data_IF_098932354293
#
_entry.id   IF_098932354293
#
_cell.length_a   1.000
_cell.length_b   1.000
_cell.length_c   1.000
_cell.angle_alpha   90.00
_cell.angle_beta   90.00
_cell.angle_gamma   90.00
#
_symmetry.space_group_name_H-M   'P 1'
#
loop_
_entity.id
_entity.type
_entity.pdbx_description
1 polymer ?
#
# COMPACT_ATOMS: atom_id res chain seq x y z
N UNK A 1 -26.90 -7.52 -18.17
CA UNK A 1 -25.68 -6.95 -18.99
C UNK A 1 -24.83 -7.05 -18.20
N UNK A 2 -24.87 -6.81 -16.72
CA UNK A 2 -23.12 -7.08 -16.08
C UNK A 2 -22.12 -8.18 -16.30
N UNK A 3 -23.09 -9.33 -16.39
CA UNK A 3 -22.47 -10.81 -16.36
C UNK A 3 -21.87 -10.73 -17.61
N UNK A 4 -22.71 -10.35 -18.94
CA UNK A 4 -22.36 -10.41 -20.20
C UNK A 4 -21.14 -9.65 -20.52
N UNK A 5 -21.20 -8.52 -20.30
CA UNK A 5 -19.60 -7.61 -19.68
C UNK A 5 -18.72 -7.95 -19.10
N UNK A 6 -18.96 -8.62 -18.19
CA UNK A 6 -17.72 -9.73 -17.62
C UNK A 6 -16.87 -10.72 -17.91
N UNK A 7 -18.23 -11.56 -18.67
CA UNK A 7 -17.31 -13.02 -19.41
C UNK A 7 -16.69 -12.40 -20.97
N UNK A 8 -17.33 -11.04 -21.34
CA UNK A 8 -16.76 -10.32 -22.47
C UNK A 8 -15.02 -9.84 -22.06
N UNK A 9 -14.76 -9.30 -20.73
CA UNK A 9 -13.53 -8.94 -20.24
C UNK A 9 -13.02 -10.18 -20.30
N UNK A 10 -13.68 -11.21 -19.60
CA UNK A 10 -12.71 -12.36 -19.37
C UNK A 10 -12.42 -12.54 -20.82
N UNK A 11 -12.79 -13.37 -22.00
CA UNK A 11 -12.65 -13.34 -23.43
C UNK A 11 -11.28 -12.34 -23.69
N UNK A 12 -11.44 -11.13 -23.93
CA UNK A 12 -10.59 -10.19 -23.75
C UNK A 12 -9.04 -10.38 -23.49
N UNK A 13 -9.50 -10.55 -21.84
CA UNK A 13 -8.03 -10.88 -21.39
C UNK A 13 -7.32 -12.67 -21.45
N UNK A 14 -8.10 -13.30 -21.56
CA UNK A 14 -7.63 -14.75 -22.40
C UNK A 14 -6.72 -14.68 -23.99
N UNK A 15 -7.90 -13.61 -24.49
CA UNK A 15 -7.10 -13.08 -26.05
C UNK A 15 -5.32 -12.62 -25.62
N UNK A 16 -5.49 -11.69 -24.83
CA UNK A 16 -4.29 -10.50 -24.42
C UNK A 16 -3.01 -12.03 -23.93
N UNK A 17 -3.94 -12.53 -23.69
CA UNK A 17 -3.05 -13.65 -22.71
C UNK A 17 -2.25 -14.86 -23.63
N UNK A 18 -2.57 -15.47 -24.33
CA UNK A 18 -2.87 -16.57 -25.71
C UNK A 18 -1.61 -15.45 -26.54
N UNK A 19 -1.77 -14.22 -26.87
CA UNK A 19 -0.50 -13.70 -27.29
C UNK A 19 0.95 -13.32 -26.89
N UNK A 20 0.67 -12.90 -25.28
CA UNK A 20 1.62 -13.11 -24.74
C UNK A 20 2.54 -14.26 -24.05
N UNK A 21 1.55 -15.42 -24.35
CA UNK A 21 2.63 -16.94 -24.19
C UNK A 21 3.08 -17.57 -25.45
N UNK A 22 2.14 -17.50 -26.96
CA UNK A 22 2.74 -17.16 -28.20
C UNK A 22 4.12 -16.81 -28.29
N UNK A 23 4.17 -15.30 -27.64
CA UNK A 23 5.13 -14.26 -27.92
C UNK A 23 6.65 -14.96 -27.22
N UNK A 24 5.97 -15.71 -26.32
CA UNK A 24 7.05 -16.10 -25.24
C UNK A 24 7.71 -17.39 -25.64
N UNK A 25 6.67 -18.31 -26.00
CA UNK A 25 6.96 -19.58 -26.86
C UNK A 25 8.06 -19.43 -28.56
N UNK A 26 7.96 -18.81 -29.02
CA UNK A 26 8.13 -18.68 -30.50
C UNK A 26 9.09 -17.31 -30.30
N UNK A 27 9.81 -16.74 -29.37
CA UNK A 27 10.43 -15.36 -29.41
C UNK A 27 11.40 -15.58 -28.01
N UNK A 28 10.76 -15.34 -27.32
CA UNK A 28 12.15 -14.93 -25.97
C UNK A 28 12.63 -16.07 -25.70
N UNK A 29 11.78 -17.57 -24.93
CA UNK A 29 12.14 -18.38 -24.87
C UNK A 29 13.27 -19.23 -25.57
N UNK A 30 13.14 -19.13 -26.97
CA UNK A 30 13.92 -20.06 -28.22
C UNK A 30 15.12 -19.29 -28.19
N UNK A 31 15.07 -17.79 -28.16
CA UNK A 31 16.03 -16.60 -28.42
C UNK A 31 16.79 -17.03 -26.84
N UNK A 32 16.71 -16.90 -26.05
CA UNK A 32 17.49 -16.88 -24.45
C UNK A 32 17.95 -18.58 -24.40
N UNK A 33 17.14 -19.55 -25.01
CA UNK A 33 18.19 -20.71 -25.03
C UNK A 33 19.03 -21.48 -25.98
N UNK A 34 18.52 -20.95 -27.58
CA UNK A 34 20.04 -20.28 -28.49
C UNK A 34 21.38 -19.88 -27.70
N UNK A 35 20.63 -18.52 -27.28
CA UNK A 35 22.13 -18.00 -26.87
C UNK A 35 22.88 -18.49 -25.43
N UNK A 36 21.85 -19.33 -24.57
CA UNK A 36 22.70 -20.40 -23.60
C UNK A 36 23.49 -21.54 -23.83
N UNK A 37 22.78 -21.83 -24.99
CA UNK A 37 23.41 -22.96 -26.02
C UNK A 37 24.46 -22.78 -26.52
N UNK A 38 24.78 -21.75 -27.12
CA UNK A 38 25.83 -21.24 -27.42
C UNK A 38 26.95 -21.07 -26.98
N UNK A 39 26.43 -20.45 -25.74
CA UNK A 39 27.64 -20.28 -24.52
C UNK A 39 27.99 -21.43 -23.97
N UNK A 40 27.07 -22.84 -23.86
CA UNK A 40 27.68 -23.69 -23.55
C UNK A 40 28.39 -24.62 -24.45
N UNK A 41 28.28 -24.56 -25.53
CA UNK A 41 29.06 -25.16 -26.48
C UNK A 41 30.57 -24.40 -26.52
N UNK A 42 30.46 -23.25 -26.81
CA UNK A 42 32.12 -22.61 -26.27
C UNK A 42 32.60 -23.05 -25.05
N UNK A 43 32.35 -22.79 -24.02
CA UNK A 43 32.81 -23.67 -22.68
C UNK A 43 33.25 -24.84 -22.96
N UNK A 44 32.26 -25.58 -23.99
CA UNK A 44 32.69 -27.17 -24.08
C UNK A 44 33.81 -27.36 -24.75
N UNK A 45 33.90 -26.42 -26.11
CA UNK A 45 34.89 -26.09 -26.99
C UNK A 45 36.54 -25.54 -26.25
N UNK A 46 36.56 -25.42 -24.83
CA UNK A 46 37.33 -24.49 -24.33
C UNK A 46 37.44 -22.98 -24.56
N UNK A 47 36.46 -22.49 -25.33
CA UNK A 47 36.76 -20.74 -25.48
C UNK A 47 36.52 -20.11 -24.34
N UNK A 48 36.64 -18.64 -24.76
CA UNK A 48 36.33 -18.03 -23.59
C UNK A 48 34.67 -17.46 -23.55
N UNK A 49 34.61 -17.82 -22.21
CA UNK A 49 33.21 -17.37 -21.91
C UNK A 49 32.79 -17.13 -20.80
N UNK A 50 32.61 -15.20 -20.85
CA UNK A 50 32.42 -14.86 -19.58
C UNK A 50 31.49 -15.64 -18.83
N UNK A 51 31.83 -16.31 -17.75
CA UNK A 51 30.91 -17.28 -16.51
C UNK A 51 29.58 -16.52 -16.10
N UNK A 52 29.96 -14.71 -15.40
CA UNK A 52 28.95 -14.34 -14.57
C UNK A 52 28.19 -13.62 -15.91
N UNK A 53 28.41 -13.29 -16.85
CA UNK A 53 26.95 -13.16 -17.84
C UNK A 53 26.58 -14.18 -18.43
N UNK A 54 26.60 -15.92 -18.55
CA UNK A 54 26.78 -16.81 -18.63
C UNK A 54 25.53 -17.44 -17.27
N UNK A 55 25.98 -17.35 -16.45
CA UNK A 55 24.84 -17.59 -15.17
C UNK A 55 23.96 -16.36 -14.93
N UNK A 56 24.14 -15.16 -15.53
CA UNK A 56 22.91 -14.28 -15.27
C UNK A 56 22.04 -14.93 -16.66
N UNK A 57 22.00 -15.09 -17.59
CA UNK A 57 21.61 -15.71 -18.77
C UNK A 57 21.19 -17.12 -18.19
N UNK A 58 21.63 -17.96 -17.67
CA UNK A 58 20.69 -19.24 -17.38
C UNK A 58 19.79 -18.58 -16.11
N UNK A 59 19.65 -17.54 -15.28
CA UNK A 59 18.51 -17.12 -14.49
C UNK A 59 17.90 -16.79 -15.19
N UNK A 60 18.35 -16.03 -16.07
CA UNK A 60 16.96 -15.15 -16.88
C UNK A 60 16.07 -15.84 -17.42
N UNK A 61 16.81 -17.28 -18.19
CA UNK A 61 15.86 -18.02 -18.78
C UNK A 61 15.01 -18.79 -18.09
N UNK A 62 15.09 -19.46 -16.57
CA UNK A 62 14.95 -19.79 -15.84
C UNK A 62 13.56 -19.38 -15.88
N UNK A 63 13.88 -17.57 -15.12
CA UNK A 63 12.54 -16.76 -14.78
C UNK A 63 11.67 -17.02 -16.11
N UNK A 64 12.27 -16.83 -17.09
CA UNK A 64 10.68 -16.31 -17.88
C UNK A 64 10.35 -17.99 -18.22
N UNK A 65 10.97 -19.00 -18.41
CA UNK A 65 10.06 -20.61 -18.00
C UNK A 65 8.91 -20.38 -17.08
N UNK A 66 9.03 -19.90 -15.76
CA UNK A 66 8.71 -19.92 -14.63
C UNK A 66 7.42 -18.73 -15.15
N UNK A 67 7.82 -17.83 -15.57
CA UNK A 67 6.64 -17.19 -15.95
C UNK A 67 5.75 -17.15 -16.81
N UNK A 68 6.10 -17.83 -17.96
CA UNK A 68 5.40 -18.71 -18.98
C UNK A 68 4.57 -19.90 -18.60
N UNK A 69 4.88 -20.60 -17.21
CA UNK A 69 4.43 -21.42 -16.50
C UNK A 69 3.04 -20.86 -15.94
N UNK A 70 3.72 -19.73 -15.08
CA UNK A 70 2.22 -19.11 -14.87
C UNK A 70 1.12 -18.59 -15.45
N UNK A 71 1.73 -17.74 -16.78
CA UNK A 71 0.32 -17.23 -17.79
C UNK A 71 -0.05 -18.33 -18.34
N UNK A 72 0.46 -20.16 -18.51
CA UNK A 72 -0.64 -20.89 -18.79
C UNK A 72 -1.67 -21.68 -18.10
N UNK A 73 -0.87 -21.43 -16.57
CA UNK A 73 -1.86 -21.48 -15.68
C UNK A 73 -3.06 -21.06 -15.69
N UNK A 74 -3.00 -19.70 -15.45
CA UNK A 74 -3.77 -18.43 -15.34
C UNK A 74 -4.62 -19.29 -16.91
N UNK A 75 -4.33 -18.77 -17.99
CA UNK A 75 -4.94 -19.49 -19.02
C UNK A 75 -5.54 -20.57 -18.82
N UNK A 76 -5.24 -21.59 -18.22
CA UNK A 76 -6.44 -22.81 -17.76
C UNK A 76 -7.36 -22.21 -17.11
N UNK A 77 -6.74 -21.40 -15.88
CA UNK A 77 -8.03 -21.39 -14.92
C UNK A 77 -9.37 -20.19 -15.81
N UNK A 78 -8.67 -19.80 -17.12
CA UNK A 78 -9.84 -18.55 -17.82
C UNK A 78 -10.59 -19.57 -18.30
N UNK A 79 -9.84 -20.84 -19.25
CA UNK A 79 -11.28 -21.65 -19.70
C UNK A 79 -11.77 -21.94 -19.06
N UNK A 80 -11.52 -22.41 -17.97
CA UNK A 80 -12.32 -23.42 -16.49
C UNK A 80 -13.50 -22.33 -16.28
N UNK A 81 -12.97 -20.93 -16.14
CA UNK A 81 -13.93 -20.12 -15.69
C UNK A 81 -15.11 -19.80 -16.95
N UNK A 82 -14.45 -19.65 -18.00
CA UNK A 82 -15.75 -19.10 -19.41
C UNK A 82 -16.37 -20.68 -19.70
N UNK A 83 -15.82 -21.74 -19.86
CA UNK A 83 -16.55 -23.00 -20.03
C UNK A 83 -17.65 -23.52 -18.76
N UNK A 84 -17.20 -22.94 -17.28
CA UNK A 84 -18.20 -23.12 -16.33
C UNK A 84 -19.51 -22.79 -16.35
N UNK A 85 -19.02 -21.31 -17.17
CA UNK A 85 -20.22 -20.25 -16.99
C UNK A 85 -20.24 -19.57 -15.77
N UNK A 86 -18.82 -19.64 -14.70
CA UNK A 86 -18.89 -19.62 -13.43
C UNK A 86 -17.97 -18.72 -13.08
N UNK A 87 -18.37 -17.22 -13.53
CA UNK A 87 -17.23 -16.17 -13.31
C UNK A 87 -17.45 -15.72 -11.61
N UNK A 88 -16.77 -16.03 -11.38
CA UNK A 88 -16.60 -15.84 -9.83
C UNK A 88 -15.98 -14.44 -9.39
N UNK A 89 -16.87 -13.77 -9.15
CA UNK A 89 -16.72 -11.84 -9.13
C UNK A 89 -16.17 -12.17 -7.34
N UNK A 90 -14.78 -12.15 -7.24
CA UNK A 90 -13.81 -12.26 -5.51
C UNK A 90 -14.20 -10.95 -5.10
N UNK A 91 -14.93 -10.50 -4.08
CA UNK A 91 -14.86 -9.56 -3.49
C UNK A 91 -14.23 -10.12 -2.23
N UNK A 92 -13.20 -9.26 -1.94
CA UNK A 92 -11.92 -9.81 -1.11
C UNK A 92 -10.81 -10.56 -1.73
N UNK A 93 -10.27 -10.88 -0.48
CA UNK A 93 -9.10 -11.53 -0.56
C UNK A 93 -9.09 -13.42 -1.46
N UNK A 94 -8.57 -13.64 -2.49
CA UNK A 94 -8.44 -14.74 -3.30
C UNK A 94 -8.34 -15.81 -1.94
N UNK A 95 -7.50 -15.41 -0.81
CA UNK A 95 -7.08 -16.23 0.20
C UNK A 95 -8.09 -17.28 0.86
N UNK A 96 -9.48 -15.98 1.62
CA UNK A 96 -10.60 -16.15 2.38
C UNK A 96 -11.70 -17.29 1.63
N UNK A 97 -11.78 -16.77 -0.11
CA UNK A 97 -12.88 -17.83 -1.65
C UNK A 97 -11.88 -19.03 -0.95
N UNK A 98 -10.83 -19.43 -0.89
CA UNK A 98 -10.40 -21.07 -1.22
C UNK A 98 -10.24 -21.51 0.63
N UNK A 99 -9.92 -20.70 1.51
CA UNK A 99 -9.72 -21.08 2.85
C UNK A 99 -11.00 -21.28 3.59
N UNK A 100 -11.90 -20.44 3.47
CA UNK A 100 -13.35 -20.44 4.16
C UNK A 100 -14.27 -19.36 3.61
N UNK A 101 -14.95 -20.53 2.93
CA UNK A 101 -16.21 -19.89 1.87
C UNK A 101 -17.35 -19.55 2.61
N UNK A 102 -17.44 -19.68 3.65
CA UNK A 102 -18.45 -19.50 4.83
C UNK A 102 -18.01 -17.86 5.23
N UNK A 103 -17.15 -18.04 5.76
CA UNK A 103 -16.60 -16.73 6.07
C UNK A 103 -16.26 -15.78 4.67
N UNK A 104 -16.01 -15.77 3.86
CA UNK A 104 -16.16 -15.37 2.13
C UNK A 104 -17.66 -14.68 1.80
N UNK A 105 -18.49 -15.58 2.14
CA UNK A 105 -20.37 -15.16 1.89
C UNK A 105 -20.49 -14.30 2.80
N UNK A 106 -20.26 -14.46 4.36
CA UNK A 106 -20.44 -13.46 5.14
C UNK A 106 -20.00 -12.44 4.59
N UNK A 107 -18.38 -12.46 4.69
CA UNK A 107 -18.01 -10.60 4.15
C UNK A 107 -18.46 -9.68 3.07
N UNK A 108 -18.95 -11.00 1.80
CA UNK A 108 -19.86 -10.61 0.78
C UNK A 108 -20.64 -9.98 0.76
N UNK A 109 -21.67 -10.93 1.60
CA UNK A 109 -22.82 -10.24 2.17
C UNK A 109 -23.37 -8.91 3.38
N UNK A 110 -22.11 -8.86 3.89
CA UNK A 110 -22.12 -7.92 4.72
C UNK A 110 -21.72 -6.65 4.65
N UNK A 111 -20.77 -6.37 3.31
CA UNK A 111 -20.44 -5.23 2.99
C UNK A 111 -20.51 -4.86 1.27
N UNK A 112 -20.66 -3.27 1.30
CA UNK A 112 -20.66 -2.57 0.07
C UNK A 112 -19.98 -1.90 0.15
N UNK A 113 -19.21 -1.57 -1.53
CA UNK A 113 -18.07 -0.57 -1.49
C UNK A 113 -18.87 0.37 -3.26
N UNK A 114 -18.82 1.66 -3.21
CA UNK A 114 -19.20 2.56 -4.16
C UNK A 114 -18.05 3.26 -4.30
N UNK A 115 -17.42 3.19 -5.16
CA UNK A 115 -16.13 3.63 -6.19
C UNK A 115 -16.83 5.06 -6.81
N UNK A 116 -16.27 6.35 -6.22
CA UNK A 116 -16.74 7.35 -6.87
C UNK A 116 -15.71 8.15 -7.89
N UNK A 117 -15.61 9.26 -8.42
CA UNK A 117 -14.97 9.76 -9.50
C UNK A 117 -15.22 11.10 -9.77
N UNK A 118 -14.80 12.22 -9.99
CA UNK A 118 -14.78 13.29 -10.07
C UNK A 118 -15.56 14.04 -11.12
N UNK A 119 -16.23 13.05 -12.20
CA UNK A 119 -16.76 12.93 -13.33
C UNK A 119 -18.25 12.68 -13.06
N UNK A 120 -18.81 12.08 -11.38
CA UNK A 120 -20.06 12.15 -11.27
C UNK A 120 -20.66 12.99 -10.49
N UNK A 121 -21.78 12.93 -10.84
CA UNK A 121 -23.01 14.18 -9.22
C UNK A 121 -22.63 13.79 -8.19
N UNK A 122 -22.13 14.66 -7.85
CA UNK A 122 -21.57 14.88 -6.07
C UNK A 122 -20.60 13.91 -5.49
N UNK A 123 -19.93 13.59 -6.82
CA UNK A 123 -18.78 12.69 -6.47
C UNK A 123 -19.14 11.00 -6.75
N UNK A 124 -19.87 10.50 -6.67
CA UNK A 124 -20.31 9.35 -6.75
C UNK A 124 -22.24 8.97 -6.85
N UNK A 125 -22.52 8.53 -7.79
CA UNK A 125 -23.76 8.31 -8.33
C UNK A 125 -24.48 7.35 -7.98
N UNK A 126 -24.32 6.26 -7.02
CA UNK A 126 -24.58 5.52 -7.00
C UNK A 126 -25.56 5.60 -5.01
N UNK A 127 -24.31 6.27 -4.54
CA UNK A 127 -24.91 6.66 -2.97
C UNK A 127 -24.12 8.20 -2.81
N UNK A 128 -25.14 8.96 -2.52
CA UNK A 128 -24.79 10.60 -2.56
C UNK A 128 -24.71 11.02 -0.95
N UNK A 129 -24.20 11.71 -0.58
CA UNK A 129 -23.91 12.14 1.18
C UNK A 129 -24.61 13.72 0.90
N UNK A 130 -25.62 13.97 1.92
CA UNK A 130 -25.48 15.79 1.23
C UNK A 130 -25.64 15.78 3.46
N UNK A 131 -25.19 17.48 3.65
CA UNK A 131 -25.12 17.69 4.73
C UNK A 131 -26.53 19.11 5.05
N UNK A 132 -27.20 18.99 5.95
CA UNK A 132 -28.39 19.48 6.21
C UNK A 132 -27.72 20.27 7.77
N UNK A 133 -27.86 21.70 7.32
CA UNK A 133 -26.47 22.56 7.89
C UNK A 133 -28.06 22.80 9.45
N UNK A 134 -29.40 22.75 8.85
CA UNK A 134 -30.44 23.25 9.91
C UNK A 134 -30.66 22.53 11.14
N UNK A 135 -30.06 21.20 10.48
CA UNK A 135 -30.55 19.85 11.30
C UNK A 135 -29.09 19.13 11.91
N UNK A 136 -27.79 19.69 11.48
CA UNK A 136 -26.08 19.33 11.73
C UNK A 136 -26.20 17.85 11.40
N UNK A 137 -27.15 17.56 10.61
CA UNK A 137 -27.45 16.25 9.83
C UNK A 137 -26.40 15.14 8.62
N UNK A 138 -26.13 14.87 8.63
CA UNK A 138 -25.75 14.15 7.53
C UNK A 138 -26.98 13.40 6.85
N UNK A 139 -27.15 12.72 5.42
CA UNK A 139 -27.96 12.33 5.00
C UNK A 139 -27.56 11.37 3.72
N UNK A 140 -27.92 10.33 3.82
CA UNK A 140 -27.59 9.60 2.51
C UNK A 140 -28.68 9.02 1.76
N UNK A 141 -28.33 9.30 0.07
CA UNK A 141 -29.33 8.44 -0.84
C UNK A 141 -28.65 7.88 -1.82
N UNK A 142 -29.40 6.49 -1.18
CA UNK A 142 -28.42 5.55 -2.17
C UNK A 142 -29.26 5.06 -3.47
N UNK A 143 -28.97 4.92 -4.46
CA UNK A 143 -29.58 4.20 -5.66
C UNK A 143 -29.97 2.50 -5.72
N UNK A 144 -31.65 2.53 -5.37
CA UNK A 144 -31.56 0.57 -4.93
C UNK A 144 -31.68 -0.25 -6.68
N UNK A 145 -31.38 0.68 -7.40
CA UNK A 145 -31.24 -0.11 -9.16
C UNK A 145 -30.20 -0.73 -9.33
N UNK A 146 -28.41 -0.93 -8.61
CA UNK A 146 -27.68 -1.59 -8.66
C UNK A 146 -27.92 -2.91 -8.34
N UNK A 147 -26.81 -3.50 -8.18
CA UNK A 147 -27.20 -5.08 -8.02
C UNK A 147 -28.56 -6.21 -8.25
N UNK A 148 -29.22 -5.60 -9.64
CA UNK A 148 -30.47 -6.84 -9.84
C UNK A 148 -31.89 -6.00 -9.26
N UNK A 149 -31.61 -5.41 -8.42
CA UNK A 149 -33.14 -5.38 -7.98
C UNK A 149 -34.10 -4.17 -8.76
N UNK A 150 -35.22 -5.15 -8.88
CA UNK A 150 -35.78 -4.67 -10.03
C UNK A 150 -36.90 -3.56 -9.25
N UNK A 151 -36.26 -2.32 -9.99
CA UNK A 151 -37.28 -0.70 -9.07
C UNK A 151 -38.57 -0.91 -10.00
N UNK A 152 -39.75 -0.61 -9.40
CA UNK A 152 -41.02 -0.50 -9.62
C UNK A 152 -40.63 1.10 -9.87
N UNK A 153 -41.98 1.15 -11.16
CA UNK A 153 -41.61 2.64 -11.28
C UNK A 153 -42.12 3.65 -10.09
N UNK A 154 -40.94 4.87 -10.26
CA UNK A 154 -42.01 5.46 -9.40
C UNK A 154 -40.79 6.34 -8.51
N UNK A 155 -41.09 7.20 -7.44
CA UNK A 155 -40.05 7.76 -6.33
C UNK A 155 -39.33 6.54 -5.57
N UNK A 156 -39.52 5.36 -5.76
CA UNK A 156 -38.99 4.21 -4.94
C UNK A 156 -37.32 4.10 -5.07
N UNK A 157 -36.73 4.97 -6.56
CA UNK A 157 -35.75 4.78 -6.93
C UNK A 157 -34.34 4.30 -5.96
N UNK A 158 -34.70 5.43 -4.89
CA UNK A 158 -33.30 5.42 -4.12
C UNK A 158 -34.05 5.61 -2.93
N UNK A 159 -33.45 4.61 -2.24
CA UNK A 159 -33.15 4.54 -0.57
C UNK A 159 -32.43 5.77 0.52
N UNK A 160 -33.65 6.42 1.44
CA UNK A 160 -32.65 7.26 2.43
C UNK A 160 -32.28 7.11 3.56
N UNK A 161 -31.22 7.49 4.20
CA UNK A 161 -30.83 6.85 5.42
C UNK A 161 -30.21 8.35 5.91
N UNK A 162 -29.62 8.34 7.69
CA UNK A 162 -29.45 9.45 8.12
C UNK A 162 -28.15 8.88 8.66
N UNK A 163 -26.82 9.59 8.99
CA UNK A 163 -25.98 8.57 9.37
C UNK A 163 -25.21 10.20 9.78
N UNK A 164 -24.14 9.54 10.75
CA UNK A 164 -23.18 10.67 11.90
C UNK A 164 -21.98 10.09 11.76
N UNK A 165 -21.07 10.91 11.64
CA UNK A 165 -19.70 11.00 11.61
C UNK A 165 -19.16 11.42 12.91
N UNK A 166 -18.50 10.42 13.86
CA UNK A 166 -17.64 11.28 15.08
C UNK A 166 -16.46 11.64 14.87
N UNK A 167 -15.79 11.71 13.50
CA UNK A 167 -14.43 11.33 13.12
C UNK A 167 -14.51 12.56 11.65
N UNK A 168 -13.83 13.65 11.63
CA UNK A 168 -13.71 14.26 10.28
C UNK A 168 -14.55 15.05 9.37
N UNK A 169 -15.40 15.59 10.51
CA UNK A 169 -17.14 16.11 10.17
C UNK A 169 -16.60 16.93 9.40
N UNK A 170 -15.83 18.20 9.85
CA UNK A 170 -15.73 19.25 8.99
C UNK A 170 -14.85 19.29 7.63
N UNK A 171 -13.84 18.31 7.59
CA UNK A 171 -13.65 17.83 6.31
C UNK A 171 -13.96 17.34 5.65
N UNK A 172 -15.04 16.41 5.67
CA UNK A 172 -16.39 15.81 5.23
C UNK A 172 -17.07 17.38 4.67
N UNK A 173 -17.58 18.33 5.72
CA UNK A 173 -18.61 19.34 5.29
C UNK A 173 -18.14 19.86 4.00
N UNK A 174 -16.94 20.51 4.02
CA UNK A 174 -16.07 20.88 3.36
C UNK A 174 -15.70 20.55 1.91
N UNK A 175 -15.61 19.55 1.82
CA UNK A 175 -15.86 18.36 0.48
C UNK A 175 -16.81 18.70 -0.18
N UNK A 176 -17.90 18.49 0.28
CA UNK A 176 -19.62 18.43 0.16
C UNK A 176 -19.94 19.80 -0.42
N UNK A 177 -19.23 20.59 -0.04
CA UNK A 177 -19.27 22.10 -0.57
C UNK A 177 -18.57 22.16 -1.85
N UNK A 178 -17.55 21.83 -1.79
CA UNK A 178 -16.54 22.23 -2.89
C UNK A 178 -17.11 21.22 -4.35
N UNK A 179 -17.80 19.80 -4.31
CA UNK A 179 -18.84 19.54 -5.29
C UNK A 179 -17.93 18.77 -6.06
N UNK A 180 -16.69 19.07 -6.07
CA UNK A 180 -15.87 18.84 -7.46
C UNK A 180 -14.71 17.33 -6.89
N UNK A 181 -14.94 17.11 -5.41
CA UNK A 181 -14.30 15.86 -4.86
C UNK A 181 -14.74 14.92 -5.22
N UNK A 182 -14.13 13.19 -5.69
CA UNK A 182 -14.57 12.11 -5.78
C UNK A 182 -14.55 11.59 -4.70
N UNK A 183 -15.91 11.24 -4.38
CA UNK A 183 -16.33 10.81 -2.63
C UNK A 183 -16.84 8.99 -3.25
N UNK A 184 -15.76 7.92 -2.23
CA UNK A 184 -16.07 6.58 -1.86
C UNK A 184 -16.28 5.93 -0.91
N UNK A 185 -16.94 5.65 -0.78
CA UNK A 185 -18.55 5.04 0.34
C UNK A 185 -17.75 3.04 0.49
N UNK A 186 -17.93 3.15 1.47
CA UNK A 186 -18.01 1.29 2.25
C UNK A 186 -18.83 1.64 3.07
N UNK A 187 -20.25 0.28 2.82
CA UNK A 187 -21.22 0.08 3.59
C UNK A 187 -20.84 -1.01 4.42
N UNK A 188 -20.85 -0.96 5.32
CA UNK A 188 -20.51 -2.56 6.42
C UNK A 188 -21.32 -2.89 7.51
N UNK A 189 -21.85 -4.27 7.44
CA UNK A 189 -23.26 -4.73 8.31
C UNK A 189 -22.43 -5.38 9.45
N UNK A 190 -22.44 -4.82 11.29
CA UNK A 190 -21.34 -5.63 11.89
C UNK A 190 -22.34 -5.71 13.09
N UNK A 191 -22.57 -6.31 13.58
CA UNK A 191 -23.77 -6.57 15.03
C UNK A 191 -25.06 -5.90 15.15
N UNK A 192 -25.96 -6.36 13.50
CA UNK A 192 -27.09 -5.85 13.53
C UNK A 192 -26.76 -3.95 12.62
N UNK A 193 -25.73 -3.74 12.89
CA UNK A 193 -25.87 -2.35 12.64
C UNK A 193 -25.00 -2.18 11.27
N UNK A 194 -24.98 -0.44 10.58
CA UNK A 194 -24.60 -0.30 9.53
C UNK A 194 -23.49 0.62 9.92
N UNK A 195 -22.21 0.21 9.26
CA UNK A 195 -21.53 1.91 9.25
C UNK A 195 -20.92 2.04 7.65
N UNK A 196 -21.05 3.42 7.80
CA UNK A 196 -20.73 3.97 6.51
C UNK A 196 -19.34 4.65 6.72
N UNK A 197 -18.47 4.24 5.91
CA UNK A 197 -17.35 4.93 6.18
C UNK A 197 -16.92 5.78 4.74
N UNK A 198 -16.24 6.82 4.95
CA UNK A 198 -16.52 7.83 3.72
C UNK A 198 -14.72 8.18 3.39
N UNK A 199 -14.50 8.05 1.84
CA UNK A 199 -12.90 8.17 1.86
C UNK A 199 -13.05 9.27 0.92
N UNK A 200 -11.84 9.87 1.13
CA UNK A 200 -11.81 11.29 -0.32
C UNK A 200 -10.40 12.38 -0.22
N UNK A 201 -9.92 12.73 -0.86
CA UNK A 201 -8.81 13.11 -0.92
C UNK A 201 -8.68 14.34 -0.49
N UNK A 202 -7.35 15.12 0.62
CA UNK A 202 -7.48 16.41 1.34
C UNK A 202 -6.50 16.69 0.93
N UNK A 203 -6.46 18.25 -0.14
CA UNK A 203 -5.59 19.02 -0.53
C UNK A 203 -4.99 19.85 1.01
N UNK A 204 -3.69 19.49 0.73
CA UNK A 204 -2.32 20.81 1.42
C UNK A 204 -1.87 21.43 0.75
N UNK A 205 -1.97 22.76 1.30
CA UNK A 205 -1.12 23.72 0.69
C UNK A 205 0.44 23.51 1.22
N UNK A 206 1.76 23.77 0.96
CA UNK A 206 2.93 23.71 1.23
C UNK A 206 3.18 24.86 2.27
N UNK A 207 2.60 25.63 2.14
CA UNK A 207 2.68 27.02 3.10
C UNK A 207 2.10 26.80 4.62
N UNK A 208 1.38 25.60 4.70
CA UNK A 208 0.48 25.62 6.42
C UNK A 208 1.71 24.36 7.11
N UNK A 209 2.64 24.42 6.17
CA UNK A 209 4.05 23.42 7.15
C UNK A 209 4.23 24.46 8.33
N UNK A 210 3.97 23.44 9.70
CA UNK A 210 4.90 24.15 10.85
C UNK A 210 6.13 23.69 11.35
N UNK A 211 6.75 22.89 11.10
CA UNK A 211 7.81 22.53 11.13
C UNK A 211 9.02 22.27 10.17
N UNK A 212 10.51 23.31 10.57
CA UNK A 212 11.60 23.16 9.83
C UNK A 212 12.65 22.49 10.33
N UNK A 213 13.85 22.11 9.44
CA UNK A 213 14.88 21.12 9.50
C UNK A 213 15.64 22.49 10.21
N UNK A 214 15.69 23.50 10.01
CA UNK A 214 16.72 24.48 10.60
C UNK A 214 16.38 24.42 11.96
N UNK A 215 15.28 24.15 12.25
CA UNK A 215 15.13 23.60 14.13
C UNK A 215 16.07 22.71 14.74
N UNK A 216 16.10 21.76 13.72
CA UNK A 216 16.82 20.23 13.81
C UNK A 216 15.59 19.35 13.26
N UNK A 217 16.02 18.14 13.39
CA UNK A 217 15.49 17.21 12.78
C UNK A 217 15.32 16.19 13.85
N UNK A 218 14.01 15.12 13.60
CA UNK A 218 13.38 14.58 14.68
C UNK A 218 14.01 12.64 13.85
N UNK A 219 15.05 12.06 13.73
CA UNK A 219 15.54 10.88 12.93
C UNK A 219 14.26 9.35 13.69
N UNK A 220 14.18 8.42 12.89
CA UNK A 220 13.34 7.51 12.91
C UNK A 220 14.15 6.72 12.75
N UNK A 221 14.57 5.19 13.01
CA UNK A 221 15.21 3.89 13.04
C UNK A 221 14.02 2.75 12.98
N UNK A 222 13.57 2.34 12.11
CA UNK A 222 12.01 1.57 12.74
C UNK A 222 12.65 -0.29 12.48
N UNK A 223 12.46 -0.39 13.44
CA UNK A 223 13.20 -1.80 14.38
C UNK A 223 12.07 -3.20 14.51
N UNK A 224 11.81 -4.28 14.68
CA UNK A 224 11.30 -5.25 14.89
C UNK A 224 10.74 -5.12 16.41
N UNK A 225 9.81 -4.60 16.71
CA UNK A 225 8.83 -4.68 18.37
C UNK A 225 9.40 -3.14 18.61
N UNK A 226 10.13 -1.92 18.54
CA UNK A 226 10.58 -1.03 18.64
C UNK A 226 10.71 -0.14 17.28
N UNK A 227 10.42 1.25 17.51
CA UNK A 227 11.22 2.43 16.80
C UNK A 227 12.34 2.95 17.53
N UNK A 228 13.29 3.44 16.94
CA UNK A 228 14.50 4.23 17.93
C UNK A 228 14.30 5.92 17.46
N UNK A 229 13.64 6.73 17.95
CA UNK A 229 14.14 8.26 18.12
C UNK A 229 15.13 8.68 18.56
N UNK A 230 15.82 9.70 17.38
CA UNK A 230 16.77 10.27 18.22
C UNK A 230 16.22 11.86 17.49
N UNK A 231 16.72 12.85 18.23
CA UNK A 231 16.37 14.63 18.34
C UNK A 231 17.34 15.27 18.05
N UNK A 232 17.61 16.24 16.60
CA UNK A 232 18.91 16.99 17.14
C UNK A 232 18.44 18.41 16.89
N UNK A 233 19.26 19.43 17.12
CA UNK A 233 19.17 20.65 17.52
C UNK A 233 20.09 21.16 15.65
N UNK A 234 19.35 22.48 15.81
CA UNK A 234 19.66 23.31 14.50
C UNK A 234 21.31 22.89 14.26
N UNK A 235 22.26 22.78 14.58
CA UNK A 235 23.62 22.07 14.20
C UNK A 235 24.11 20.80 13.79
N UNK A 236 22.82 19.65 13.98
CA UNK A 236 22.89 18.06 13.76
C UNK A 236 23.39 17.60 15.26
N UNK A 237 23.92 18.05 16.36
CA UNK A 237 24.01 17.50 17.60
C UNK A 237 22.65 17.12 18.14
N UNK A 238 22.97 15.46 19.20
CA UNK A 238 22.00 15.08 19.72
C UNK A 238 21.29 15.37 20.75
N UNK A 239 20.08 15.69 21.01
CA UNK A 239 19.49 16.43 21.72
C UNK A 239 19.27 14.93 23.02
N UNK A 240 18.41 14.27 22.39
CA UNK A 240 18.07 12.91 23.09
C UNK A 240 17.44 11.82 21.95
N UNK A 241 17.71 10.73 22.69
CA UNK A 241 17.00 9.63 21.74
C UNK A 241 15.65 8.71 22.76
N UNK A 242 15.45 8.17 22.15
CA UNK A 242 14.07 7.04 22.72
C UNK A 242 13.56 5.91 22.15
N UNK A 243 13.49 4.67 22.84
CA UNK A 243 13.13 3.69 22.53
C UNK A 243 11.50 3.71 22.69
N UNK A 244 10.80 3.68 21.14
CA UNK A 244 9.68 3.43 21.50
C UNK A 244 8.86 2.03 21.08
N UNK A 245 8.55 1.16 22.05
CA UNK A 245 8.16 -0.43 21.60
C UNK A 245 6.74 -0.39 21.59
N UNK A 246 6.64 -1.34 20.41
CA UNK A 246 4.82 -2.03 20.08
C UNK A 246 5.34 -3.77 19.71
N UNK A 247 4.06 -3.84 20.09
CA UNK A 247 3.14 -5.36 20.51
C UNK A 247 3.91 -5.67 18.73
N UNK A 248 4.97 -6.45 18.20
CA UNK A 248 5.37 -6.85 16.88
C UNK A 248 4.00 -8.20 16.20
N UNK A 249 2.76 -8.04 16.28
CA UNK A 249 2.10 -9.25 16.26
C UNK A 249 1.34 -8.91 15.17
N UNK A 250 0.70 -10.09 13.94
CA UNK A 250 -0.21 -9.70 13.32
C UNK A 250 -1.68 -8.88 13.64
N UNK A 251 -1.72 -7.98 12.87
CA UNK A 251 -3.45 -7.53 13.76
C UNK A 251 -3.50 -6.14 13.81
N UNK A 252 -4.60 -6.30 15.01
CA UNK A 252 -5.29 -4.85 15.22
C UNK A 252 -4.22 -4.02 16.27
N UNK A 253 -3.52 -4.78 17.37
CA UNK A 253 -2.55 -4.18 18.05
C UNK A 253 -1.23 -3.64 18.00
N UNK A 254 -0.43 -4.08 16.53
CA UNK A 254 0.73 -3.54 16.11
C UNK A 254 0.17 -2.11 15.37
N UNK A 255 -1.18 -2.03 14.87
CA UNK A 255 -1.56 -1.11 13.87
C UNK A 255 -2.13 0.37 15.17
N UNK A 256 -2.58 -0.10 16.24
CA UNK A 256 -3.11 0.75 17.39
C UNK A 256 -1.54 1.47 17.82
N UNK A 257 -0.32 0.74 18.54
CA UNK A 257 0.81 0.57 19.03
C UNK A 257 1.26 1.48 17.96
N UNK A 258 1.72 1.58 16.83
CA UNK A 258 2.09 2.23 15.37
C UNK A 258 1.60 3.58 15.44
N UNK A 259 -0.08 3.93 15.82
CA UNK A 259 -0.76 4.64 15.15
C UNK A 259 -0.40 5.85 17.07
N UNK A 260 -0.33 5.16 17.99
CA UNK A 260 -0.28 5.71 19.29
C UNK A 260 0.98 6.14 18.84
N UNK A 261 2.42 5.96 18.79
CA UNK A 261 3.78 6.18 18.41
C UNK A 261 3.47 7.34 17.46
N UNK A 262 2.96 7.03 16.29
CA UNK A 262 3.30 8.19 15.47
C UNK A 262 2.54 9.82 15.74
N UNK A 263 1.49 9.57 17.10
CA UNK A 263 1.08 10.38 17.42
C UNK A 263 2.14 11.46 18.16
N UNK A 264 2.56 10.90 19.08
CA UNK A 264 3.57 11.04 20.02
C UNK A 264 4.49 11.50 19.51
N UNK A 265 5.16 11.46 18.23
CA UNK A 265 6.36 12.04 17.47
C UNK A 265 5.98 13.05 16.49
N UNK A 266 4.72 13.15 15.98
CA UNK A 266 4.35 14.27 15.99
C UNK A 266 3.95 15.12 16.29
N UNK A 267 3.43 14.79 17.95
CA UNK A 267 3.37 16.22 18.83
C UNK A 267 4.64 16.43 19.16
N UNK A 268 5.79 15.82 19.34
CA UNK A 268 6.74 16.21 19.46
C UNK A 268 7.71 17.29 18.42
N UNK A 269 7.24 16.76 17.72
CA UNK A 269 8.02 17.56 16.07
C UNK A 269 7.12 19.03 15.98
N UNK A 270 5.77 19.17 16.42
CA UNK A 270 5.01 20.13 16.48
C UNK A 270 5.45 21.39 17.95
N UNK A 271 5.67 20.44 19.07
CA UNK A 271 6.05 21.23 20.34
C UNK A 271 7.87 21.90 20.01
N UNK A 272 8.42 21.27 19.32
CA UNK A 272 10.04 21.29 18.66
C UNK A 272 9.85 22.22 17.37
N UNK A 273 8.83 22.16 16.77
CA UNK A 273 9.12 22.83 15.36
C UNK A 273 10.20 22.07 14.68
N UNK A 274 10.80 21.14 14.70
CA UNK A 274 11.18 20.18 13.95
C UNK A 274 10.54 18.97 12.83
N UNK A 275 11.45 19.23 12.02
CA UNK A 275 10.92 17.86 10.58
C UNK A 275 11.17 16.66 11.34
N UNK A 276 10.09 15.79 10.69
CA UNK A 276 10.95 14.05 11.25
C UNK A 276 10.88 13.55 9.82
N UNK A 277 11.95 12.75 9.96
CA UNK A 277 13.05 12.13 8.71
C UNK A 277 12.76 10.93 8.95
N UNK A 278 12.62 9.47 8.13
CA UNK A 278 12.79 8.11 7.92
C UNK A 278 12.84 7.95 6.88
N UNK A 279 13.70 6.65 6.62
CA UNK A 279 14.39 5.73 5.74
C UNK A 279 13.63 5.60 4.58
N UNK A 280 13.59 6.01 3.56
CA UNK A 280 13.24 5.53 1.98
C UNK A 280 13.67 4.05 1.38
N UNK A 281 12.88 3.37 2.66
CA UNK A 281 12.61 1.97 2.16
C UNK A 281 11.76 1.74 0.80
N UNK A 282 12.22 1.84 -0.81
CA UNK A 282 12.04 1.64 -1.64
C UNK A 282 11.48 0.08 -1.83
N UNK A 283 10.53 -1.02 -1.60
CA UNK A 283 10.65 -2.22 -1.81
C UNK A 283 10.13 -2.46 -3.15
N UNK A 284 10.45 -1.78 -4.18
CA UNK A 284 9.90 -2.03 -5.67
C UNK A 284 11.61 -2.04 -6.08
N UNK A 285 12.55 -1.49 -5.92
CA UNK A 285 13.88 -1.43 -5.92
C UNK A 285 14.89 -2.41 -5.03
N UNK A 286 14.59 -2.35 -4.12
CA UNK A 286 15.00 -3.32 -3.08
C UNK A 286 15.05 -5.00 -3.24
N UNK A 287 13.58 -5.21 -3.95
CA UNK A 287 13.63 -6.68 -4.45
C UNK A 287 14.17 -6.99 -5.40
N UNK A 288 14.35 -6.12 -6.42
CA UNK A 288 15.42 -6.64 -7.51
C UNK A 288 16.93 -6.97 -6.86
N UNK A 289 17.38 -6.29 -5.93
CA UNK A 289 18.87 -6.15 -5.91
C UNK A 289 19.05 -7.31 -4.44
N UNK A 290 18.11 -7.61 -3.78
CA UNK A 290 17.99 -8.13 -2.06
C UNK A 290 17.89 -9.71 -2.27
N UNK A 291 17.37 -10.00 -3.29
CA UNK A 291 17.38 -11.91 -3.35
C UNK A 291 18.37 -12.67 -3.34
N UNK A 292 19.65 -11.90 -3.57
CA UNK A 292 20.76 -12.34 -3.86
C UNK A 292 21.83 -11.83 -2.50
N UNK A 293 21.56 -10.85 -1.31
CA UNK A 293 22.61 -10.78 -0.97
C UNK A 293 22.36 -10.82 0.84
N UNK A 294 20.69 -10.71 1.38
CA UNK A 294 20.48 -10.61 2.80
C UNK A 294 20.00 -12.06 2.93
N UNK A 295 20.19 -12.46 3.94
CA UNK A 295 19.05 -13.93 4.73
C UNK A 295 17.43 -13.69 4.91
N UNK A 296 16.91 -14.99 4.94
CA UNK A 296 15.27 -15.13 5.13
C UNK A 296 14.86 -13.89 5.95
N UNK A 297 15.59 -13.76 7.54
CA UNK A 297 14.99 -12.85 8.23
C UNK A 297 14.77 -11.68 8.30
N UNK A 298 15.91 -10.90 7.54
CA UNK A 298 15.83 -9.54 7.26
C UNK A 298 14.77 -9.07 6.15
N UNK A 299 14.52 -9.96 4.33
CA UNK A 299 14.00 -10.13 3.99
C UNK A 299 12.40 -10.09 4.61
N UNK A 300 12.10 -10.76 5.73
CA UNK A 300 10.90 -11.14 6.06
C UNK A 300 10.45 -9.86 7.23
N UNK A 301 11.23 -8.90 7.30
CA UNK A 301 11.25 -7.58 7.95
C UNK A 301 10.80 -6.48 7.18
N UNK A 302 11.83 -6.39 6.12
CA UNK A 302 11.51 -4.93 5.22
C UNK A 302 9.95 -5.70 4.53
N UNK A 303 9.70 -7.16 4.02
CA UNK A 303 8.26 -6.93 3.24
C UNK A 303 7.51 -7.68 4.41
N UNK A 304 7.82 -7.27 6.10
CA UNK A 304 6.66 -6.84 7.28
C UNK A 304 5.73 -6.25 7.21
N UNK A 305 4.42 -6.22 6.98
CA UNK A 305 3.38 -5.55 7.15
C UNK A 305 3.33 -4.38 7.50
N UNK A 306 3.81 -4.27 9.17
CA UNK A 306 4.21 -3.93 10.20
C UNK A 306 4.79 -2.25 9.72
N UNK A 307 6.20 -2.57 8.91
CA UNK A 307 6.84 -0.97 8.01
C UNK A 307 6.17 -0.39 7.17
N UNK A 308 5.44 -0.69 6.25
CA UNK A 308 4.53 -0.55 5.81
C UNK A 308 3.04 0.15 6.39
N UNK A 309 2.55 -0.51 7.41
CA UNK A 309 1.92 0.37 8.41
C UNK A 309 2.43 1.72 9.17
N UNK A 310 3.87 1.52 9.38
CA UNK A 310 4.30 2.47 10.07
C UNK A 310 4.23 3.77 9.02
N UNK A 311 5.22 3.23 8.12
CA UNK A 311 5.13 4.56 7.14
C UNK A 311 3.85 4.86 6.46
N UNK A 312 3.06 4.26 6.13
CA UNK A 312 1.47 4.85 5.70
C UNK A 312 0.73 5.66 7.08
N UNK A 313 1.06 5.30 8.39
CA UNK A 313 0.95 6.26 9.31
C UNK A 313 1.35 7.38 9.89
N UNK A 314 3.07 7.35 9.68
CA UNK A 314 3.30 8.51 9.55
C UNK A 314 3.16 9.72 8.56
N UNK A 315 2.92 8.92 7.43
CA UNK A 315 2.93 10.21 5.80
C UNK A 315 0.90 10.64 6.32
N UNK A 316 0.04 9.79 6.62
CA UNK A 316 -1.24 10.34 7.35
C UNK A 316 -0.81 11.05 8.18
N UNK A 317 -0.70 11.18 9.27
CA UNK A 317 -0.68 11.88 10.82
C UNK A 317 0.33 12.97 10.61
N UNK A 318 1.57 13.04 9.85
CA UNK A 318 2.27 14.30 9.62
C UNK A 318 1.62 15.17 8.84
N UNK A 319 1.20 14.64 7.80
CA UNK A 319 0.36 15.46 6.96
C UNK A 319 -0.77 16.10 7.38
N UNK A 320 -1.46 15.70 7.67
CA UNK A 320 -2.79 16.17 8.57
C UNK A 320 -2.17 17.29 9.68
N UNK A 321 -1.46 16.70 10.16
CA UNK A 321 -0.86 17.86 11.33
C UNK A 321 -0.02 18.90 10.75
N UNK A 322 0.61 18.98 9.34
CA UNK A 322 1.17 20.43 8.61
C UNK A 322 2.59 19.86 8.99
N UNK A 323 3.39 18.33 9.71
CA UNK A 323 4.45 18.43 9.61
C UNK A 323 5.16 17.56 8.57
N UNK A 324 6.21 18.48 8.49
CA UNK A 324 7.42 17.64 7.07
C UNK A 324 7.35 16.60 7.51
N UNK A 325 7.06 15.49 6.85
CA UNK A 325 7.71 14.01 6.44
C UNK A 325 9.25 13.96 5.34
N UNK A 326 10.28 13.94 5.91
CA UNK A 326 11.56 13.73 5.02
C UNK A 326 11.41 12.47 4.91
N UNK A 327 12.19 11.82 3.57
CA UNK A 327 12.68 10.17 3.09
C UNK A 327 14.05 10.38 2.84
N UNK A 328 15.22 9.68 3.62
CA UNK A 328 16.07 10.01 3.12
C UNK A 328 16.51 8.03 2.80
N UNK A 329 17.82 8.40 1.67
CA UNK A 329 18.20 7.29 1.11
C UNK A 329 18.76 6.44 2.27
N UNK A 330 18.29 4.94 2.43
CA UNK A 330 18.84 4.00 3.34
C UNK A 330 20.20 3.54 3.71
N UNK A 331 21.07 3.50 2.36
CA UNK A 331 22.08 3.25 2.04
C UNK A 331 23.11 3.76 3.32
N UNK A 332 24.08 2.46 3.58
CA UNK A 332 25.16 3.07 5.00
C UNK A 332 24.73 3.72 5.92
N UNK A 333 23.20 3.87 6.49
CA UNK A 333 22.30 4.45 7.26
C UNK A 333 23.40 3.36 9.03
N UNK A 334 23.16 2.25 8.62
CA UNK A 334 23.58 1.24 10.08
C UNK A 334 25.15 1.26 10.20
N UNK A 335 25.34 1.17 8.99
CA UNK A 335 26.93 1.25 8.83
C UNK A 335 27.70 2.33 9.21
N UNK A 336 27.44 3.63 8.92
CA UNK A 336 27.81 4.59 9.13
C UNK A 336 27.61 4.71 10.82
N UNK A 337 26.56 4.76 11.57
CA UNK A 337 26.22 4.48 12.75
C UNK A 337 26.93 3.93 13.50
N UNK A 338 27.66 2.55 12.73
CA UNK A 338 28.55 1.38 13.92
C UNK A 338 29.78 2.09 14.02
N UNK A 339 29.80 2.53 12.69
CA UNK A 339 31.73 2.33 12.58
C UNK A 339 32.25 4.13 12.88
N UNK A 340 31.28 5.19 12.77
CA UNK A 340 31.44 6.59 13.31
C UNK A 340 30.81 6.74 14.79
N UNK A 341 29.79 6.66 14.89
CA UNK A 341 29.13 7.44 16.34
C UNK A 341 29.11 6.63 17.02
N UNK A 342 28.87 5.23 16.82
CA UNK A 342 28.37 4.78 18.20
C UNK A 342 29.81 4.14 18.82
N UNK A 343 31.23 4.27 18.43
CA UNK A 343 32.44 4.43 18.66
C UNK A 343 32.34 5.71 19.57
N UNK A 344 32.38 7.39 19.08
CA UNK A 344 32.60 8.33 19.40
C UNK A 344 31.46 8.55 20.60
N UNK A 345 30.56 8.33 20.48
CA UNK A 345 29.16 8.97 21.36
C UNK A 345 28.65 7.67 22.56
N UNK A 346 29.48 6.54 22.30
CA UNK A 346 29.06 5.30 23.14
C UNK A 346 27.70 4.52 23.04
N UNK A 347 27.20 4.68 21.66
CA UNK A 347 25.52 4.57 21.56
C UNK A 347 25.31 3.62 20.70
N UNK A 348 24.39 2.60 21.31
CA UNK A 348 23.78 1.62 20.83
C UNK A 348 23.76 1.96 18.72
N UNK A 349 23.52 0.64 18.21
CA UNK A 349 23.59 0.48 16.98
C UNK A 349 22.36 1.30 16.69
N UNK A 350 21.25 1.03 17.04
CA UNK A 350 19.80 1.48 16.67
C UNK A 350 19.93 2.87 16.74
N UNK A 351 20.31 3.65 17.98
CA UNK A 351 20.72 5.06 18.41
C UNK A 351 21.19 5.85 17.29
N UNK A 352 22.73 5.19 17.49
CA UNK A 352 23.41 5.37 16.10
C UNK A 352 22.63 5.40 14.65
N UNK A 353 21.86 4.51 14.14
CA UNK A 353 21.58 4.67 13.00
C UNK A 353 19.74 5.76 12.89
N UNK A 354 19.02 5.96 13.80
CA UNK A 354 18.10 6.61 13.99
C UNK A 354 19.03 8.13 14.16
N UNK A 355 19.98 8.74 14.80
CA UNK A 355 20.84 9.52 14.38
C UNK A 355 21.32 9.92 13.23
N UNK A 356 21.88 8.58 13.11
CA UNK A 356 22.14 9.08 11.03
C UNK A 356 21.15 9.67 10.17
N UNK A 357 20.08 8.79 10.35
CA UNK A 357 18.47 9.77 9.51
C UNK A 357 18.47 10.87 9.62
N UNK A 358 18.68 11.16 11.28
CA UNK A 358 18.46 12.64 11.59
C UNK A 358 19.17 13.66 10.79
N UNK A 359 20.84 13.49 10.92
CA UNK A 359 21.64 14.23 10.05
C UNK A 359 21.54 14.23 8.64
N UNK A 360 20.71 13.25 7.75
CA UNK A 360 20.65 13.29 6.35
C UNK A 360 19.35 14.01 6.02
N UNK A 361 18.19 14.69 6.96
CA UNK A 361 17.00 15.16 6.94
C UNK A 361 17.52 16.68 7.24
#
# INVERSE_FOLDING_TARGET
GRLSALIELKRHEKQVLEHKIDYFETKVIPQLQEQHDDNCAMLRAGLFVNLTKHRNLKRKLVAKKNKLNRMKQKLSNLDYQLESGQVKICFGTKNLLNKDYAGFIERRDNQMSFVGTKTETSGNQLLQLNYNKLNNQFNIKLRKDFGGFKTTQGNDKYAFGKVYFNHHKQEIISILEQKNSPLSYKIIKRYGRYYLYCTFEIQQEDTDIMTRSTHGVIGLDFNKGFVTLTETNAFGHMIQNQFLPYRFQQGYATKSDLQAIANDIVKLALTTGKDVTIEDLNFKRTKAKTESKHGKKYNKMIHSLAYRQFVETMESITYRNNVYLNKVNPAWTSWIAKNKYCPQMKLNTHVGASFVIARRG
#
